data_IF_200001639401
#
_entry.id   IF_200001639401
#
_cell.length_a   1.000
_cell.length_b   1.000
_cell.length_c   1.000
_cell.angle_alpha   90.00
_cell.angle_beta   90.00
_cell.angle_gamma   90.00
#
_symmetry.space_group_name_H-M   'P 1'
#
loop_
_entity.id
_entity.type
_entity.pdbx_description
1 polymer ?
#
# COMPACT_ATOMS: atom_id res chain seq x y z
N UNK A 1 72.32 78.94 -8.72
CA UNK A 1 72.42 80.44 -8.11
C UNK A 1 70.64 79.98 -7.29
N UNK A 2 71.07 80.97 -5.97
CA UNK A 2 70.11 80.26 -4.74
C UNK A 2 69.12 79.53 -4.83
N UNK A 3 68.17 78.56 -3.80
CA UNK A 3 68.28 78.87 -2.45
C UNK A 3 67.38 77.81 -1.64
N UNK A 4 68.06 77.68 -0.40
CA UNK A 4 67.59 76.42 0.63
C UNK A 4 66.32 76.60 1.50
N UNK A 5 65.11 75.76 1.55
CA UNK A 5 64.55 76.08 2.75
C UNK A 5 63.43 74.92 3.33
N UNK A 6 63.72 74.23 4.41
CA UNK A 6 63.22 73.88 5.74
C UNK A 6 62.42 72.85 5.38
N UNK A 7 62.27 71.86 5.58
CA UNK A 7 61.85 70.77 6.39
C UNK A 7 60.35 70.87 6.71
N UNK A 8 59.28 70.10 7.25
CA UNK A 8 59.13 69.42 8.20
C UNK A 8 57.24 69.19 7.60
N UNK A 9 57.55 67.75 8.19
CA UNK A 9 56.06 66.66 8.08
C UNK A 9 55.23 67.09 9.29
N UNK A 10 53.45 67.08 8.94
CA UNK A 10 53.13 66.71 10.14
C UNK A 10 51.63 65.61 10.07
N UNK A 11 52.10 64.17 10.23
CA UNK A 11 51.29 63.44 11.17
C UNK A 11 49.62 63.38 11.04
N UNK A 12 49.34 61.93 11.10
CA UNK A 12 47.73 61.93 10.48
C UNK A 12 46.54 62.32 11.36
N UNK A 13 45.44 62.70 10.43
CA UNK A 13 43.93 63.07 11.15
C UNK A 13 43.09 61.84 11.60
N UNK A 14 42.76 61.20 12.44
CA UNK A 14 42.07 60.39 13.10
C UNK A 14 40.55 61.05 12.66
N UNK A 15 39.32 59.83 11.99
CA UNK A 15 38.63 60.21 12.07
C UNK A 15 37.78 59.59 12.53
N UNK A 16 36.80 60.00 13.52
CA UNK A 16 35.90 59.83 15.05
C UNK A 16 34.93 58.17 14.48
N UNK A 17 34.82 57.65 15.42
CA UNK A 17 34.33 56.29 15.79
C UNK A 17 32.52 56.78 16.08
N UNK A 18 31.66 56.93 14.90
CA UNK A 18 30.84 57.51 15.05
C UNK A 18 29.75 55.92 15.37
N UNK A 19 29.12 55.97 16.45
CA UNK A 19 28.72 54.58 17.14
C UNK A 19 27.49 54.44 15.99
N UNK A 20 27.11 53.15 15.54
CA UNK A 20 25.99 52.93 14.63
C UNK A 20 25.20 51.97 15.13
N UNK A 21 24.28 52.13 15.98
CA UNK A 21 23.24 51.34 16.88
C UNK A 21 22.62 50.35 15.52
N UNK A 22 23.65 49.29 15.83
CA UNK A 22 22.69 48.05 14.56
C UNK A 22 21.38 47.72 15.34
N UNK A 23 20.55 48.18 14.66
CA UNK A 23 18.86 47.96 15.03
C UNK A 23 19.12 45.83 14.66
N UNK A 24 19.12 45.35 15.34
CA UNK A 24 19.41 43.75 14.92
C UNK A 24 17.65 43.68 14.85
N UNK A 25 16.66 43.57 14.11
CA UNK A 25 15.64 42.99 13.71
C UNK A 25 15.43 41.40 13.62
N UNK A 26 14.72 41.39 15.30
CA UNK A 26 14.98 39.60 15.03
C UNK A 26 13.81 39.50 14.14
N UNK A 27 13.87 38.80 12.96
CA UNK A 27 12.88 38.18 12.18
C UNK A 27 12.46 36.70 13.38
N UNK A 28 11.55 36.96 14.06
CA UNK A 28 10.96 35.82 14.79
C UNK A 28 9.93 35.33 13.48
N UNK A 29 10.86 33.98 12.89
CA UNK A 29 10.36 32.98 12.50
C UNK A 29 9.59 32.57 13.04
N UNK A 30 8.08 32.31 12.62
CA UNK A 30 7.04 31.91 13.09
C UNK A 30 6.93 30.58 12.06
N UNK A 31 8.10 30.02 12.94
CA UNK A 31 7.68 27.98 12.83
C UNK A 31 6.68 27.51 12.37
N UNK A 32 6.23 27.09 11.26
CA UNK A 32 4.62 26.77 10.91
C UNK A 32 4.92 25.15 11.09
N UNK A 33 4.91 24.77 12.27
CA UNK A 33 4.94 23.58 12.83
C UNK A 33 3.68 22.71 11.66
N UNK A 34 4.19 22.34 10.38
CA UNK A 34 2.95 21.47 9.96
C UNK A 34 3.33 20.01 10.41
N UNK A 35 2.21 20.11 11.70
CA UNK A 35 1.94 19.09 11.86
C UNK A 35 1.12 18.21 10.99
N UNK A 36 2.18 17.08 10.46
CA UNK A 36 1.98 16.22 9.17
C UNK A 36 0.37 14.98 10.14
N UNK A 37 -0.45 14.88 9.83
CA UNK A 37 -1.88 14.17 9.88
C UNK A 37 -1.06 12.63 10.51
N UNK A 38 -1.02 12.30 11.72
CA UNK A 38 -0.58 11.25 12.41
C UNK A 38 -1.25 10.50 12.10
N UNK A 39 -2.23 10.09 11.30
CA UNK A 39 -3.50 9.46 10.98
C UNK A 39 -3.38 7.97 10.65
N UNK A 40 -2.94 6.56 11.19
CA UNK A 40 -2.89 5.74 10.73
C UNK A 40 -2.04 4.76 11.16
N UNK A 41 -1.04 5.27 12.16
CA UNK A 41 -0.08 4.12 13.19
C UNK A 41 -0.94 3.60 14.03
N UNK A 42 -2.08 3.51 14.31
CA UNK A 42 -2.85 2.68 15.27
C UNK A 42 -2.80 1.17 15.32
N UNK A 43 -2.04 1.02 15.76
CA UNK A 43 -1.68 -0.93 16.14
C UNK A 43 0.01 -0.70 16.02
N UNK A 44 0.43 -0.08 15.56
CA UNK A 44 2.23 -0.97 15.21
C UNK A 44 3.15 -0.40 16.67
N UNK A 45 3.72 -1.56 16.68
CA UNK A 45 3.89 -1.29 17.95
C UNK A 45 5.65 -0.92 17.66
N UNK A 46 6.20 0.40 17.69
CA UNK A 46 7.29 1.26 17.94
C UNK A 46 8.76 -0.42 17.35
N UNK A 47 8.50 -0.84 18.52
CA UNK A 47 9.48 -1.98 19.19
C UNK A 47 9.58 -3.29 18.01
N UNK A 48 8.56 -3.29 17.59
CA UNK A 48 8.71 -4.07 16.66
C UNK A 48 8.96 -3.90 15.07
N UNK A 49 8.57 -2.77 14.95
CA UNK A 49 8.95 -1.69 13.51
C UNK A 49 10.26 -1.40 13.23
N UNK A 50 10.64 -0.94 14.25
CA UNK A 50 12.15 -1.41 14.48
C UNK A 50 13.14 -2.73 14.25
N UNK A 51 12.49 -3.46 15.28
CA UNK A 51 12.94 -5.27 14.69
C UNK A 51 12.78 -5.20 13.31
N UNK A 52 11.52 -5.06 12.58
CA UNK A 52 10.87 -5.29 10.58
C UNK A 52 12.28 -4.48 10.15
N UNK A 53 12.80 -2.94 10.49
CA UNK A 53 13.06 -2.50 10.17
C UNK A 53 15.07 -3.35 10.03
N UNK A 54 15.42 -3.47 11.03
CA UNK A 54 16.42 -4.53 10.93
C UNK A 54 16.41 -5.87 9.96
N UNK A 55 15.52 -6.44 10.04
CA UNK A 55 15.25 -7.73 9.56
C UNK A 55 15.42 -7.08 8.16
N UNK A 56 14.83 -6.05 7.40
CA UNK A 56 14.67 -5.68 6.36
C UNK A 56 16.40 -5.47 5.47
N UNK A 57 17.16 -4.65 6.17
CA UNK A 57 18.13 -4.25 6.29
C UNK A 57 19.37 -5.83 6.64
N UNK A 58 19.09 -6.74 6.87
CA UNK A 58 19.61 -7.57 6.81
C UNK A 58 19.60 -8.34 5.75
N UNK A 59 17.90 -9.00 5.05
CA UNK A 59 17.55 -9.82 4.56
C UNK A 59 17.19 -9.33 3.11
N UNK A 60 16.59 -7.95 2.88
CA UNK A 60 15.86 -7.49 1.44
C UNK A 60 16.54 -6.71 1.14
N UNK A 61 16.98 -5.70 1.64
CA UNK A 61 17.93 -3.92 0.92
C UNK A 61 18.65 -4.39 -0.32
N UNK A 62 19.11 -5.73 0.15
CA UNK A 62 20.20 -6.11 -1.24
C UNK A 62 19.52 -5.98 -2.53
N UNK A 63 18.12 -5.95 -2.55
CA UNK A 63 17.13 -6.22 -3.93
C UNK A 63 16.39 -5.30 -4.17
N UNK A 64 15.76 -4.76 -2.94
CA UNK A 64 14.69 -4.11 -2.78
C UNK A 64 14.98 -2.42 -2.79
N UNK A 65 16.41 -2.53 -1.81
CA UNK A 65 17.07 -1.11 -1.63
C UNK A 65 16.48 -0.63 -0.44
N UNK A 66 17.81 0.43 0.49
CA UNK A 66 16.93 0.79 1.40
C UNK A 66 16.15 1.48 1.88
N UNK A 67 15.76 2.78 0.19
CA UNK A 67 14.66 3.30 -0.10
C UNK A 67 13.41 2.72 -0.61
N UNK A 68 13.56 1.09 -0.12
CA UNK A 68 12.21 0.11 -0.96
C UNK A 68 11.84 0.62 -2.16
N UNK A 69 13.19 1.48 -3.51
CA UNK A 69 12.95 1.76 -4.57
C UNK A 69 13.06 0.74 -5.89
N UNK A 70 13.72 -0.56 -5.23
CA UNK A 70 13.83 -2.04 -5.85
C UNK A 70 14.84 -1.34 -7.02
N UNK A 71 15.21 -2.39 -8.38
CA UNK A 71 15.83 -2.34 -9.63
C UNK A 71 14.93 -2.88 -10.48
N UNK A 72 14.01 -1.89 -11.24
CA UNK A 72 12.78 -2.41 -12.27
C UNK A 72 14.34 -2.59 -13.41
N UNK A 73 13.37 -3.72 -13.86
CA UNK A 73 12.18 -4.93 -14.07
C UNK A 73 12.35 -6.28 -13.09
N UNK A 74 13.78 -6.16 -12.82
CA UNK A 74 14.10 -7.10 -11.97
C UNK A 74 13.62 -7.71 -10.35
N UNK A 75 13.68 -6.64 -9.44
CA UNK A 75 13.60 -5.95 -8.25
C UNK A 75 12.49 -4.98 -8.18
N UNK A 76 10.67 -4.96 -7.82
CA UNK A 76 9.76 -4.78 -7.77
C UNK A 76 10.00 -3.46 -6.92
N UNK A 77 10.07 -2.23 -7.08
CA UNK A 77 9.35 -1.00 -5.89
C UNK A 77 8.52 -1.92 -4.68
N UNK A 78 8.90 -1.70 -3.81
CA UNK A 78 7.67 -1.38 -2.60
C UNK A 78 7.38 -0.12 -1.86
N UNK A 79 8.01 0.76 -2.19
CA UNK A 79 7.77 2.18 -2.01
C UNK A 79 6.62 2.29 -3.16
N UNK A 80 4.85 2.83 -2.41
CA UNK A 80 4.30 3.04 -3.03
C UNK A 80 3.37 1.92 -3.81
N UNK A 81 3.93 0.96 -3.59
CA UNK A 81 3.60 -0.47 -4.28
C UNK A 81 1.98 -1.07 -3.51
N UNK A 82 0.57 -0.65 -3.92
CA UNK A 82 -0.92 -0.64 -3.32
C UNK A 82 -0.71 -2.56 -3.38
N UNK A 83 -0.18 -2.92 -3.78
CA UNK A 83 -0.32 -4.81 -3.41
C UNK A 83 0.22 -5.05 -2.16
N UNK A 84 1.46 -4.28 -1.73
CA UNK A 84 1.39 -4.26 -0.29
C UNK A 84 0.37 -4.46 0.92
N UNK A 85 -1.14 -3.64 0.19
CA UNK A 85 -2.27 -3.78 1.25
C UNK A 85 -2.75 -5.01 1.47
N UNK A 86 -2.48 -6.20 0.67
CA UNK A 86 -2.72 -7.51 1.22
C UNK A 86 -1.89 -7.94 2.38
N UNK A 87 -1.81 -8.05 3.39
CA UNK A 87 -1.35 -9.06 4.40
C UNK A 87 -0.88 -10.00 3.90
N UNK A 88 -1.74 -10.86 3.42
CA UNK A 88 -1.42 -12.59 3.34
C UNK A 88 -0.54 -12.63 2.02
N UNK A 89 -0.62 -12.09 1.30
CA UNK A 89 0.20 -12.17 -0.41
C UNK A 89 1.98 -11.35 0.05
N UNK A 90 1.74 -10.59 0.98
CA UNK A 90 3.34 -9.99 1.78
C UNK A 90 3.87 -11.18 2.55
N UNK A 91 3.03 -11.98 3.54
CA UNK A 91 3.38 -12.81 4.45
C UNK A 91 3.89 -13.95 4.02
N UNK A 92 2.78 -15.03 2.34
CA UNK A 92 3.24 -15.40 1.70
C UNK A 92 4.55 -15.50 0.89
N UNK A 93 5.09 -14.15 0.57
CA UNK A 93 6.28 -13.62 -0.86
C UNK A 93 7.14 -13.76 0.60
N UNK A 94 7.50 -13.60 1.35
CA UNK A 94 8.29 -13.71 2.44
C UNK A 94 8.66 -14.78 3.02
N UNK A 95 7.46 -15.45 3.19
CA UNK A 95 7.54 -17.15 4.37
C UNK A 95 7.98 -18.10 2.38
N UNK A 96 7.45 -17.99 2.14
CA UNK A 96 7.98 -19.08 0.55
C UNK A 96 8.35 -18.42 -0.52
N UNK A 97 8.80 -17.26 -0.62
CA UNK A 97 9.68 -16.56 -1.48
C UNK A 97 8.56 -16.10 -2.68
N UNK A 98 9.53 -15.99 -4.40
CA UNK A 98 8.91 -15.42 -5.57
C UNK A 98 9.82 -16.00 -6.32
N UNK A 99 9.67 -15.78 -8.05
CA UNK A 99 10.84 -15.76 -9.11
C UNK A 99 11.95 -15.60 -8.27
N UNK A 100 12.99 -14.00 -8.19
CA UNK A 100 14.00 -14.37 -7.67
C UNK A 100 14.02 -13.81 -6.29
N UNK A 101 13.07 -13.79 -5.48
CA UNK A 101 12.95 -13.34 -4.03
C UNK A 101 12.89 -14.64 -3.10
N UNK A 102 14.14 -15.47 -2.78
CA UNK A 102 14.55 -16.41 -1.77
C UNK A 102 13.46 -16.47 -1.21
N UNK A 103 12.93 -17.77 -0.59
CA UNK A 103 12.11 -18.00 0.59
C UNK A 103 12.81 -17.72 1.57
N UNK A 104 11.79 -16.97 3.09
CA UNK A 104 12.95 -16.63 4.07
C UNK A 104 12.15 -17.92 5.41
N UNK A 105 12.22 -19.58 5.27
CA UNK A 105 10.88 -19.93 6.15
C UNK A 105 11.78 -19.96 7.56
N UNK A 106 12.99 -19.89 7.97
CA UNK A 106 13.42 -19.69 8.88
C UNK A 106 13.20 -18.23 10.00
N UNK A 107 12.41 -17.61 9.20
CA UNK A 107 11.57 -16.47 10.12
C UNK A 107 10.54 -16.94 10.93
N UNK A 108 10.27 -16.73 11.98
CA UNK A 108 9.06 -16.79 12.92
C UNK A 108 7.84 -15.78 12.41
N UNK A 109 6.77 -16.70 12.74
CA UNK A 109 5.35 -15.01 12.70
C UNK A 109 5.79 -14.15 13.13
N UNK A 110 6.35 -13.79 14.23
CA UNK A 110 6.33 -12.65 14.82
C UNK A 110 7.31 -11.87 14.20
N UNK A 111 8.19 -12.69 13.27
CA UNK A 111 9.65 -11.82 12.86
C UNK A 111 9.08 -11.25 11.57
N UNK A 112 8.64 -12.54 11.01
CA UNK A 112 7.21 -12.32 9.35
C UNK A 112 6.60 -11.00 9.78
N UNK A 113 6.04 -10.74 10.77
CA UNK A 113 4.63 -9.82 11.16
C UNK A 113 5.51 -8.28 11.21
N UNK A 114 6.72 -8.14 12.26
CA UNK A 114 7.47 -7.25 12.37
C UNK A 114 8.20 -7.03 11.22
N UNK A 115 8.55 -7.54 10.03
CA UNK A 115 8.85 -7.08 8.76
C UNK A 115 8.04 -7.17 7.79
N UNK A 116 6.59 -7.24 7.84
CA UNK A 116 5.57 -7.00 7.01
C UNK A 116 5.62 -5.81 7.31
N UNK A 117 5.23 -5.22 8.90
CA UNK A 117 4.77 -4.27 9.09
C UNK A 117 5.55 -2.99 8.92
N UNK A 118 6.94 -3.37 8.76
CA UNK A 118 7.89 -2.14 8.50
C UNK A 118 7.65 -2.04 7.24
N UNK A 119 7.81 -2.98 6.06
CA UNK A 119 7.21 -2.81 4.51
C UNK A 119 5.94 -2.19 4.02
N UNK A 120 4.93 -2.13 4.94
CA UNK A 120 3.56 -1.74 4.63
C UNK A 120 3.82 -0.57 4.92
N UNK A 121 4.38 -0.01 6.34
CA UNK A 121 4.34 1.45 6.46
C UNK A 121 5.61 2.51 6.84
N UNK A 122 6.88 1.50 5.94
CA UNK A 122 8.23 2.81 5.73
C UNK A 122 7.73 3.61 4.26
N UNK A 123 8.39 4.90 4.20
CA UNK A 123 8.76 5.58 3.09
C UNK A 123 7.16 6.18 2.91
N UNK A 124 6.51 6.12 2.20
CA UNK A 124 4.66 6.17 2.03
C UNK A 124 3.91 5.45 2.17
N UNK A 125 4.23 4.40 2.81
CA UNK A 125 3.13 3.41 2.68
C UNK A 125 2.58 3.51 3.45
N UNK A 126 0.74 3.32 4.12
CA UNK A 126 -0.01 3.41 4.95
C UNK A 126 -0.92 1.99 4.97
N UNK A 127 -0.42 1.09 4.82
CA UNK A 127 -1.46 -0.15 4.93
C UNK A 127 -1.83 -0.40 6.09
N UNK A 128 -1.36 -0.14 7.28
CA UNK A 128 -1.63 -0.54 8.66
C UNK A 128 -0.77 -1.97 9.20
N UNK A 129 -1.57 -2.21 10.32
CA UNK A 129 -1.02 -3.15 10.85
C UNK A 129 -1.26 -4.35 10.60
N UNK A 130 -0.23 -5.90 10.47
CA UNK A 130 -0.62 -7.19 10.38
C UNK A 130 -0.11 -7.62 11.47
N UNK A 131 -0.82 -8.44 12.16
CA UNK A 131 -0.98 -9.29 13.61
C UNK A 131 -0.06 -10.60 13.60
N UNK A 132 1.03 -10.40 14.25
CA UNK A 132 1.50 -12.32 14.49
C UNK A 132 0.18 -13.46 14.59
N UNK A 133 -0.55 -13.04 15.26
CA UNK A 133 -1.96 -14.25 14.80
C UNK A 133 -1.95 -14.21 13.07
N UNK A 134 -2.57 -13.30 12.66
CA UNK A 134 -2.82 -13.48 10.93
C UNK A 134 -1.31 -14.15 10.45
N UNK A 135 -0.41 -13.70 10.90
CA UNK A 135 0.94 -14.31 10.06
C UNK A 135 0.80 -15.85 10.46
N UNK A 136 0.74 -16.26 11.69
CA UNK A 136 0.91 -17.68 11.96
C UNK A 136 -0.69 -18.27 11.08
N UNK A 137 -1.82 -17.72 10.93
CA UNK A 137 -2.53 -18.82 10.12
C UNK A 137 -2.23 -18.33 9.05
N UNK A 138 -1.48 -17.82 8.32
CA UNK A 138 -1.53 -17.75 7.21
C UNK A 138 -0.43 -18.79 6.91
N UNK A 139 1.09 -18.80 7.71
CA UNK A 139 1.77 -19.51 7.65
C UNK A 139 1.54 -21.35 7.56
N UNK A 140 0.53 -21.56 8.89
CA UNK A 140 -0.14 -22.60 9.19
C UNK A 140 -0.64 -23.00 7.91
N UNK A 141 -1.76 -21.86 6.98
CA UNK A 141 -2.67 -22.20 6.07
C UNK A 141 -1.45 -22.54 4.79
N UNK A 142 -0.15 -22.55 4.97
CA UNK A 142 1.11 -22.35 4.10
C UNK A 142 1.10 -24.21 3.74
N UNK A 143 1.51 -24.82 5.19
CA UNK A 143 1.64 -25.78 5.30
C UNK A 143 0.73 -26.95 5.24
N UNK A 144 -0.21 -26.78 5.56
CA UNK A 144 -1.57 -27.43 5.12
C UNK A 144 -2.69 -26.91 3.15
N UNK A 145 -1.52 -26.31 3.30
CA UNK A 145 -2.26 -25.10 1.77
C UNK A 145 -2.40 -26.16 0.57
N UNK A 146 -3.48 -26.75 0.52
CA UNK A 146 -3.56 -27.61 -1.04
C UNK A 146 -3.29 -26.12 -2.51
N UNK A 147 -3.95 -26.90 -3.58
CA UNK A 147 -3.17 -26.04 -4.75
C UNK A 147 -3.80 -25.24 -4.95
N UNK A 148 -3.47 -23.99 -5.15
CA UNK A 148 -3.89 -22.28 -5.95
C UNK A 148 -4.93 -22.82 -7.06
N UNK A 149 -6.27 -22.18 -6.73
CA UNK A 149 -7.37 -22.32 -7.98
C UNK A 149 -7.54 -21.33 -8.15
N UNK A 150 -8.13 -21.35 -9.52
CA UNK A 150 -8.26 -20.42 -10.63
C UNK A 150 -9.76 -19.47 -9.76
N UNK A 151 -9.76 -18.47 -9.95
CA UNK A 151 -11.08 -17.73 -10.31
C UNK A 151 -11.92 -18.73 -11.24
N UNK A 152 -11.59 -19.35 -12.63
CA UNK A 152 -12.15 -19.63 -13.77
C UNK A 152 -12.95 -21.27 -13.36
N UNK A 153 -11.87 -21.90 -12.33
CA UNK A 153 -12.41 -23.06 -11.35
C UNK A 153 -13.91 -23.67 -10.83
N UNK A 154 -15.23 -22.14 -11.14
CA UNK A 154 -16.06 -22.60 -10.40
C UNK A 154 -16.29 -21.87 -8.92
N UNK A 155 -15.42 -20.81 -8.87
CA UNK A 155 -15.29 -20.57 -7.45
C UNK A 155 -16.66 -19.92 -6.57
N UNK A 156 -17.66 -20.02 -7.03
CA UNK A 156 -18.46 -19.71 -6.78
C UNK A 156 -20.12 -19.92 -6.87
N UNK A 157 -21.55 -20.01 -6.33
CA UNK A 157 -22.39 -20.12 -7.12
C UNK A 157 -23.56 -19.24 -7.81
N UNK A 158 -24.24 -19.46 -8.97
CA UNK A 158 -24.90 -18.80 -9.26
C UNK A 158 -25.67 -18.04 -8.50
N UNK A 159 -26.05 -18.21 -7.08
CA UNK A 159 -27.59 -17.94 -6.23
C UNK A 159 -26.24 -16.58 -5.41
N UNK A 160 -25.41 -17.21 -5.15
CA UNK A 160 -24.42 -15.98 -4.36
C UNK A 160 -23.68 -15.01 -5.24
N UNK A 161 -23.92 -15.26 -6.52
CA UNK A 161 -23.66 -13.79 -7.47
C UNK A 161 -24.75 -13.62 -7.85
N UNK A 162 -26.15 -13.64 -7.59
CA UNK A 162 -27.34 -13.13 -8.33
C UNK A 162 -27.77 -12.01 -6.46
N UNK A 163 -27.42 -12.79 -5.50
CA UNK A 163 -27.63 -11.67 -4.18
C UNK A 163 -26.53 -10.56 -4.25
N UNK A 164 -25.31 -10.78 -4.49
CA UNK A 164 -24.25 -9.96 -5.01
C UNK A 164 -24.56 -8.84 -5.39
N UNK A 165 -24.87 -9.16 -6.79
CA UNK A 165 -25.72 -8.46 -8.18
C UNK A 165 -26.62 -7.26 -7.06
N UNK A 166 -27.65 -7.41 -6.29
CA UNK A 166 -28.36 -6.73 -5.38
C UNK A 166 -27.76 -6.09 -4.67
N UNK A 167 -27.09 -6.45 -3.96
CA UNK A 167 -25.67 -5.65 -2.97
C UNK A 167 -24.92 -4.42 -3.87
N UNK A 168 -24.49 -4.86 -4.95
CA UNK A 168 -23.91 -4.21 -6.03
C UNK A 168 -25.05 -3.23 -6.23
N UNK A 169 -25.93 -3.43 -7.24
CA UNK A 169 -27.00 -1.89 -7.33
C UNK A 169 -26.95 -0.80 -6.67
N UNK A 170 -27.25 -1.17 -5.30
CA UNK A 170 -27.00 -0.22 -4.18
C UNK A 170 -26.08 0.30 -3.70
N UNK A 171 -24.85 -0.30 -3.82
CA UNK A 171 -23.87 0.16 -2.86
C UNK A 171 -22.53 0.64 -3.92
N UNK A 172 -22.47 0.26 -5.22
CA UNK A 172 -21.41 0.20 -6.34
C UNK A 172 -21.62 0.67 -7.48
N UNK A 173 -23.28 0.71 -7.55
CA UNK A 173 -23.29 0.93 -9.20
C UNK A 173 -23.44 1.94 -9.60
N UNK A 174 -24.11 3.19 -8.89
CA UNK A 174 -23.95 4.25 -9.02
C UNK A 174 -22.31 5.10 -9.46
N UNK A 175 -21.16 4.56 -8.95
CA UNK A 175 -19.87 4.96 -9.72
C UNK A 175 -19.59 3.99 -10.49
N UNK A 176 -19.40 3.03 -10.00
CA UNK A 176 -18.83 1.83 -10.78
C UNK A 176 -19.37 1.53 -12.47
N UNK A 177 -20.65 1.93 -12.62
CA UNK A 177 -21.37 1.45 -13.44
C UNK A 177 -22.21 0.52 -13.45
N UNK A 178 -23.85 0.66 -13.70
CA UNK A 178 -24.50 -0.93 -12.83
C UNK A 178 -24.23 -2.17 -14.10
N UNK A 179 -23.23 -2.23 -14.79
CA UNK A 179 -22.59 -3.13 -15.56
C UNK A 179 -21.08 -3.46 -15.28
N UNK A 180 -20.98 -2.72 -14.14
CA UNK A 180 -19.26 -2.88 -13.81
C UNK A 180 -18.26 -2.67 -14.61
N UNK A 181 -19.01 -1.58 -15.60
CA UNK A 181 -17.77 -1.27 -16.52
C UNK A 181 -16.90 0.10 -16.20
N UNK A 182 -17.29 0.60 -15.61
CA UNK A 182 -16.94 2.39 -14.71
C UNK A 182 -17.13 2.96 -15.40
N UNK A 183 -16.93 4.36 -15.51
CA UNK A 183 -17.15 5.53 -16.33
C UNK A 183 -16.00 6.08 -16.60
N UNK A 184 -14.89 5.76 -17.09
CA UNK A 184 -13.76 6.44 -17.88
C UNK A 184 -13.55 7.64 -18.45
N UNK A 185 -15.00 7.71 -19.10
CA UNK A 185 -14.81 8.65 -20.35
C UNK A 185 -16.36 9.45 -20.33
N UNK A 186 -17.20 9.29 -19.31
CA UNK A 186 -18.41 9.75 -18.93
C UNK A 186 -18.56 11.02 -18.07
N UNK A 187 -18.96 12.33 -19.06
CA UNK A 187 -18.91 14.03 -18.16
C UNK A 187 -19.36 13.98 -16.77
N UNK A 188 -19.98 13.54 -16.95
CA UNK A 188 -21.41 13.55 -15.69
C UNK A 188 -21.30 12.25 -14.80
N UNK A 189 -20.32 11.67 -15.22
CA UNK A 189 -19.92 10.57 -13.77
C UNK A 189 -18.18 10.50 -13.49
N UNK A 190 -18.23 10.95 -12.12
CA UNK A 190 -17.00 10.27 -11.56
C UNK A 190 -15.72 9.29 -12.40
N UNK A 191 -14.83 9.74 -12.65
CA UNK A 191 -13.99 8.58 -13.39
C UNK A 191 -13.95 7.47 -12.43
N UNK A 192 -14.20 6.23 -12.62
CA UNK A 192 -13.95 5.26 -11.78
C UNK A 192 -13.46 4.01 -13.07
N UNK A 193 -12.69 2.91 -11.75
CA UNK A 193 -12.55 1.83 -13.01
C UNK A 193 -13.36 0.64 -13.34
N UNK A 194 -13.62 0.38 -14.40
CA UNK A 194 -14.55 -1.21 -14.41
C UNK A 194 -14.17 -2.37 -13.53
N UNK A 195 -14.71 -2.98 -12.74
CA UNK A 195 -14.97 -4.11 -11.62
C UNK A 195 -14.57 -5.35 -12.61
N UNK A 196 -14.87 -5.28 -13.68
CA UNK A 196 -15.00 -6.80 -14.15
C UNK A 196 -14.42 -7.04 -15.74
N UNK A 197 -14.09 -8.10 -16.20
CA UNK A 197 -13.44 -8.27 -17.41
C UNK A 197 -12.29 -7.77 -17.85
N UNK A 198 -12.01 -7.60 -18.92
CA UNK A 198 -10.45 -8.00 -19.81
C UNK A 198 -9.33 -6.59 -18.80
N UNK A 199 -10.36 -5.25 -18.22
CA UNK A 199 -9.11 -4.42 -17.94
C UNK A 199 -9.09 -4.73 -16.34
N UNK A 200 -9.79 -4.85 -15.58
CA UNK A 200 -10.27 -5.54 -14.06
C UNK A 200 -9.03 -6.92 -14.16
N UNK A 201 -9.46 -7.82 -15.29
CA UNK A 201 -8.66 -9.08 -14.96
C UNK A 201 -7.04 -9.09 -15.14
N UNK A 202 -6.81 -7.83 -16.16
CA UNK A 202 -5.44 -7.47 -16.14
C UNK A 202 -4.62 -6.64 -14.99
N UNK A 203 -5.21 -5.68 -14.41
CA UNK A 203 -5.10 -5.41 -13.02
C UNK A 203 -5.38 -5.82 -11.99
N UNK A 204 -5.59 -6.81 -12.35
CA UNK A 204 -6.10 -7.89 -11.07
C UNK A 204 -5.32 -8.91 -10.73
N UNK A 205 -4.33 -9.54 -12.22
CA UNK A 205 -3.88 -10.70 -12.54
C UNK A 205 -2.62 -10.75 -11.60
N UNK A 206 -2.61 -12.33 -11.05
CA UNK A 206 -1.79 -12.79 -9.92
C UNK A 206 -1.78 -12.34 -8.38
N UNK A 207 -3.31 -11.72 -8.50
CA UNK A 207 -3.50 -11.33 -7.17
C UNK A 207 -4.81 -12.55 -6.67
N UNK A 208 -4.84 -12.30 -5.32
CA UNK A 208 -5.97 -13.35 -4.77
C UNK A 208 -6.97 -12.67 -4.32
N UNK A 209 -8.65 -13.58 -4.42
CA UNK A 209 -9.52 -13.00 -3.77
C UNK A 209 -9.34 -12.35 -2.27
N UNK A 210 -9.15 -12.44 -1.36
CA UNK A 210 -8.61 -12.31 -0.23
C UNK A 210 -8.01 -10.85 -0.28
N UNK A 211 -6.77 -10.61 -1.45
CA UNK A 211 -6.60 -9.59 -1.49
C UNK A 211 -7.57 -8.38 -2.04
N UNK A 212 -8.39 -8.66 -2.77
CA UNK A 212 -9.79 -8.61 -3.70
C UNK A 212 -10.90 -7.81 -2.02
N UNK A 213 -10.78 -8.75 -1.25
CA UNK A 213 -11.87 -9.00 -0.73
C UNK A 213 -11.34 -7.55 0.49
N UNK A 214 -10.19 -8.02 1.10
CA UNK A 214 -9.36 -6.83 1.87
C UNK A 214 -9.40 -5.43 1.62
N UNK A 215 -9.01 -5.00 0.01
CA UNK A 215 -8.98 -4.13 -0.46
C UNK A 215 -10.41 -3.13 -0.58
N UNK A 216 -11.55 -4.25 -1.20
CA UNK A 216 -13.03 -3.55 -1.43
C UNK A 216 -12.98 -3.25 0.07
N UNK A 217 -12.88 -3.98 0.94
CA UNK A 217 -13.93 -3.55 2.56
C UNK A 217 -12.40 -2.28 3.02
N UNK A 218 -11.70 -2.60 2.53
CA UNK A 218 -11.21 -1.11 3.53
C UNK A 218 -11.50 0.28 2.60
N UNK A 219 -11.56 0.00 1.37
CA UNK A 219 -11.83 1.59 0.66
C UNK A 219 -12.99 1.54 -0.39
N UNK A 220 -13.74 0.55 0.05
CA UNK A 220 -14.72 0.83 -0.53
C UNK A 220 -16.38 0.53 0.40
N UNK A 221 -17.52 1.12 0.08
CA UNK A 221 -17.81 1.80 -0.58
C UNK A 221 -16.63 3.64 -0.02
N UNK A 222 -16.56 3.84 -1.23
CA UNK A 222 -15.34 5.38 -0.80
C UNK A 222 -15.81 6.61 0.31
N UNK A 223 -17.58 6.56 0.26
CA UNK A 223 -18.13 7.71 1.39
C UNK A 223 -18.16 6.53 2.83
N UNK A 224 -18.17 5.12 2.68
CA UNK A 224 -18.56 4.34 3.95
C UNK A 224 -17.84 3.27 4.03
N UNK A 225 -16.45 3.04 3.97
CA UNK A 225 -15.84 1.96 3.62
C UNK A 225 -16.15 0.77 5.15
N UNK A 226 -16.06 0.01 4.71
CA UNK A 226 -16.29 -1.29 5.87
C UNK A 226 -17.82 -1.35 5.80
N UNK A 227 -18.74 -0.83 5.52
CA UNK A 227 -20.08 -0.67 5.63
C UNK A 227 -21.05 -2.24 5.29
N UNK A 228 -20.32 -2.51 4.71
CA UNK A 228 -21.15 -4.11 4.63
C UNK A 228 -20.99 -5.44 5.37
N UNK A 229 -21.43 -6.05 5.35
CA UNK A 229 -21.06 -7.35 6.36
C UNK A 229 -20.06 -8.09 5.26
N UNK A 230 -19.26 -8.63 5.66
CA UNK A 230 -18.24 -9.78 5.53
C UNK A 230 -19.32 -10.68 4.05
N UNK A 231 -19.93 -11.36 4.42
CA UNK A 231 -20.59 -12.06 3.94
C UNK A 231 -21.45 -11.23 2.16
N UNK A 232 -21.70 -10.13 2.05
CA UNK A 232 -22.31 -8.71 1.79
C UNK A 232 -21.02 -8.63 0.32
N UNK A 233 -19.79 -8.44 1.41
CA UNK A 233 -18.83 -8.30 0.28
C UNK A 233 -18.35 -9.09 -0.56
N UNK A 234 -17.80 -10.77 -0.17
CA UNK A 234 -17.77 -11.74 -0.88
C UNK A 234 -18.89 -12.20 -2.07
N UNK A 235 -20.11 -11.90 -1.64
CA UNK A 235 -21.02 -12.25 -2.53
C UNK A 235 -21.18 -11.12 -3.91
N UNK A 236 -20.80 -9.82 -3.63
CA UNK A 236 -20.76 -8.95 -4.54
C UNK A 236 -19.62 -9.06 -5.28
N UNK A 237 -18.51 -10.02 -4.53
CA UNK A 237 -16.96 -10.49 -5.98
C UNK A 237 -17.56 -11.52 -6.13
N UNK A 238 -18.56 -12.39 -5.78
CA UNK A 238 -18.64 -13.48 -6.71
C UNK A 238 -19.90 -13.16 -8.08
N UNK A 239 -20.43 -11.79 -7.42
CA UNK A 239 -21.26 -11.44 -9.13
C UNK A 239 -20.09 -10.53 -9.92
N UNK A 240 -19.12 -10.13 -8.97
CA UNK A 240 -17.94 -9.30 -10.32
C UNK A 240 -17.07 -10.25 -11.17
N UNK A 241 -17.20 -11.33 -10.40
CA UNK A 241 -16.18 -12.52 -11.01
C UNK A 241 -17.11 -13.16 -12.34
N UNK A 242 -18.92 -13.29 -12.02
CA UNK A 242 -19.63 -13.57 -12.91
C UNK A 242 -19.82 -12.80 -13.70
N UNK A 243 -19.63 -11.73 -13.88
CA UNK A 243 -20.19 -10.65 -15.10
C UNK A 243 -18.52 -10.19 -15.83
N UNK A 244 -17.71 -10.98 -15.24
CA UNK A 244 -16.36 -11.29 -15.98
C UNK A 244 -16.32 -12.33 -16.65
N UNK A 245 -17.13 -12.73 -16.52
CA UNK A 245 -17.30 -14.42 -17.70
C UNK A 245 -17.12 -15.81 -16.53
N UNK A 246 -16.87 -15.31 -15.86
CA UNK A 246 -16.10 -17.24 -14.94
C UNK A 246 -17.49 -17.89 -14.85
N UNK A 247 -17.44 -18.85 -14.64
CA UNK A 247 -18.85 -20.15 -14.42
C UNK A 247 -18.89 -20.16 -13.19
N UNK A 248 -19.96 -20.51 -12.72
CA UNK A 248 -20.36 -20.91 -11.45
C UNK A 248 -20.18 -22.43 -11.09
N UNK A 249 -19.57 -22.27 -10.23
CA UNK A 249 -19.57 -23.77 -9.36
C UNK A 249 -20.99 -23.88 -8.17
N UNK A 250 -20.78 -25.39 -7.34
CA UNK A 250 -21.31 -25.93 -6.82
C UNK A 250 -21.22 -24.94 -5.24
N UNK A 251 -20.06 -24.62 -4.74
CA UNK A 251 -19.97 -24.08 -3.68
C UNK A 251 -19.77 -23.07 -3.79
N UNK A 252 -19.99 -22.44 -2.39
CA UNK A 252 -20.28 -21.05 -2.21
C UNK A 252 -18.57 -20.44 -1.87
N UNK A 253 -18.32 -19.13 -2.12
CA UNK A 253 -17.24 -18.49 -2.07
C UNK A 253 -17.62 -18.36 -0.74
N UNK A 254 -16.48 -18.60 0.55
CA UNK A 254 -16.92 -18.19 1.94
C UNK A 254 -15.97 -16.85 2.21
N UNK A 255 -16.69 -15.90 3.50
CA UNK A 255 -15.89 -14.87 3.48
C UNK A 255 -14.60 -15.05 4.59
N UNK A 256 -14.07 -16.32 4.58
CA UNK A 256 -12.75 -16.81 4.81
C UNK A 256 -11.87 -16.34 4.74
N UNK A 257 -10.48 -15.81 5.51
CA UNK A 257 -9.09 -15.03 4.64
C UNK A 257 -7.96 -16.17 3.97
N UNK A 258 -8.22 -17.50 4.77
CA UNK A 258 -7.19 -18.44 4.26
C UNK A 258 -7.70 -19.28 3.13
N UNK A 259 -8.86 -19.61 2.67
CA UNK A 259 -9.90 -19.89 0.97
C UNK A 259 -9.66 -18.88 0.40
N UNK A 260 -9.88 -17.52 0.51
CA UNK A 260 -9.82 -16.52 -0.34
C UNK A 260 -8.52 -16.70 -0.53
N UNK A 261 -7.64 -16.93 0.09
CA UNK A 261 -6.42 -16.06 -0.50
C UNK A 261 -5.72 -17.29 -1.69
N UNK A 262 -6.28 -18.47 -1.68
CA UNK A 262 -6.17 -19.39 -2.48
C UNK A 262 -6.64 -19.34 -4.03
N UNK A 263 -7.53 -18.75 -4.08
CA UNK A 263 -7.96 -18.62 -4.98
C UNK A 263 -7.91 -17.52 -5.51
N UNK A 264 -6.95 -17.53 -7.26
CA UNK A 264 -6.05 -16.61 -7.58
C UNK A 264 -7.13 -15.85 -9.06
N UNK A 265 -7.19 -14.47 -9.01
CA UNK A 265 -7.30 -13.96 -10.61
C UNK A 265 -6.28 -13.77 -11.28
N UNK A 266 -6.67 -14.45 -12.43
CA UNK A 266 -5.41 -14.83 -14.04
C UNK A 266 -6.35 -14.79 -15.02
N UNK A 267 -5.36 -14.54 -16.59
CA UNK A 267 -5.79 -15.27 -17.61
C UNK A 267 -6.87 -16.45 -17.55
N UNK A 268 -7.77 -16.64 -18.35
CA UNK A 268 -8.46 -17.57 -18.92
C UNK A 268 -7.85 -18.61 -19.39
N UNK A 269 -8.08 -19.82 -18.34
CA UNK A 269 -6.85 -21.07 -19.42
C UNK A 269 -7.27 -21.75 -20.48
#
# INVERSE_FOLDING_TARGET
MPISGHDSTPSPGMRANSLMLKLTVCVIGLACVVASPAGAQQGIDPVLFEQGQQLYQENCALCHQDSGGGDAPTFPALGGDDRLGDPVRIVRSIHQGGRRMPPFPNLAAEEISSLANYIRNAWANDFGAVSTEEVSAVMEGVEEGGPMVSVWDGVFTEAQAERGGAVYEGACGLCHGRRLNGAPDDPDMRSTPPLARARFLRVWDGRSLATLFAYTRATMPEDNPSSLTEQEYVDVIAHMLSVGGMSAGDDELQPDPQSLARLVIGPQP
#
